data_IF_747726641561
#
_entry.id   IF_747726641561
#
_cell.length_a   1.000
_cell.length_b   1.000
_cell.length_c   1.000
_cell.angle_alpha   90.00
_cell.angle_beta   90.00
_cell.angle_gamma   90.00
#
_symmetry.space_group_name_H-M   'P 1'
#
loop_
_entity.id
_entity.type
_entity.pdbx_description
1 polymer ?
#
# COMPACT_ATOMS: atom_id res chain seq x y z
N UNK A 1 11.54 17.51 15.90
CA UNK A 1 11.64 16.16 16.14
C UNK A 1 10.68 15.28 14.90
N UNK A 2 11.14 14.49 14.15
CA UNK A 2 10.69 13.71 13.40
C UNK A 2 9.77 12.37 14.35
N UNK A 3 8.51 11.76 14.07
CA UNK A 3 8.30 10.68 15.29
C UNK A 3 8.49 9.52 14.10
N UNK A 4 9.25 8.77 14.74
CA UNK A 4 9.70 7.07 14.07
C UNK A 4 8.21 6.37 14.08
N UNK A 5 7.55 5.43 13.29
CA UNK A 5 6.85 4.29 13.18
C UNK A 5 7.77 3.51 12.88
N UNK A 6 7.55 2.15 13.88
CA UNK A 6 7.91 0.78 14.03
C UNK A 6 7.34 0.15 12.40
N UNK A 7 7.98 -0.40 12.38
CA UNK A 7 7.56 -1.60 11.32
C UNK A 7 6.51 -2.19 11.45
N UNK A 8 5.65 -2.67 10.36
CA UNK A 8 5.12 -3.72 10.77
C UNK A 8 4.84 -5.16 9.85
N UNK A 9 5.07 -6.07 10.24
CA UNK A 9 5.41 -7.78 9.54
C UNK A 9 4.07 -8.42 9.24
N UNK A 10 2.50 -8.05 9.62
CA UNK A 10 1.85 -9.11 9.54
C UNK A 10 1.38 -9.78 10.66
N UNK A 11 2.52 -10.00 11.99
CA UNK A 11 2.34 -11.08 12.38
C UNK A 11 1.15 -11.30 13.44
N UNK A 12 0.69 -12.39 13.33
CA UNK A 12 -0.51 -12.99 14.78
C UNK A 12 -0.65 -12.55 15.81
N UNK A 13 0.42 -11.78 16.05
CA UNK A 13 0.78 -11.09 17.66
C UNK A 13 0.75 -9.72 17.45
N UNK A 14 0.90 -8.93 16.17
CA UNK A 14 0.77 -7.44 15.88
C UNK A 14 -0.92 -7.01 15.60
N UNK A 15 -1.15 -6.01 16.46
CA UNK A 15 -2.32 -5.24 16.31
C UNK A 15 -2.30 -4.13 14.98
N UNK A 16 -2.92 -4.61 14.09
CA UNK A 16 -3.30 -3.63 12.43
C UNK A 16 -3.68 -2.66 13.05
N UNK A 17 -4.70 -2.60 13.63
CA UNK A 17 -5.48 -1.25 14.17
C UNK A 17 -4.60 -0.39 15.06
N UNK A 18 -3.61 -0.81 15.84
CA UNK A 18 -3.03 0.00 16.76
C UNK A 18 -1.95 0.46 15.93
N UNK A 19 -1.73 -0.15 14.74
CA UNK A 19 -0.47 0.28 14.03
C UNK A 19 -0.47 1.25 13.01
N UNK A 20 -2.13 1.19 12.45
CA UNK A 20 -2.56 2.10 11.74
C UNK A 20 -2.99 3.25 12.33
N UNK A 21 -2.94 3.13 14.05
CA UNK A 21 -3.60 4.57 14.66
C UNK A 21 -1.95 5.25 14.88
N UNK A 22 -1.09 4.64 15.68
CA UNK A 22 0.43 5.12 15.54
C UNK A 22 0.48 5.71 13.86
N UNK A 23 0.31 5.12 12.83
CA UNK A 23 1.21 5.73 12.02
C UNK A 23 0.34 6.79 10.81
N UNK A 24 -1.36 7.02 11.91
CA UNK A 24 -2.03 8.59 11.27
C UNK A 24 -1.25 9.52 12.47
N UNK A 25 -1.13 9.27 13.86
CA UNK A 25 -0.77 10.42 14.59
C UNK A 25 1.03 10.76 14.44
N UNK A 26 1.41 9.65 14.00
CA UNK A 26 2.57 10.11 13.02
C UNK A 26 2.68 11.12 12.16
N UNK A 27 1.46 10.66 11.11
CA UNK A 27 1.49 11.45 9.81
C UNK A 27 1.21 12.86 9.87
N UNK A 28 0.32 13.06 10.78
CA UNK A 28 -0.29 14.48 11.30
C UNK A 28 1.08 14.92 12.28
N UNK A 29 1.76 14.75 13.04
CA UNK A 29 2.83 14.86 13.40
C UNK A 29 3.99 15.55 12.89
N UNK A 30 4.28 14.60 11.66
CA UNK A 30 5.36 14.89 10.83
C UNK A 30 4.44 15.70 9.36
N UNK A 31 3.83 16.14 9.45
CA UNK A 31 2.65 16.84 8.35
C UNK A 31 3.35 16.36 7.13
N UNK A 32 3.08 14.69 7.08
CA UNK A 32 3.49 13.92 5.56
C UNK A 32 1.98 14.22 4.82
N UNK A 33 2.06 14.68 3.21
CA UNK A 33 1.68 15.00 2.38
C UNK A 33 0.50 13.85 1.85
N UNK A 34 -0.90 13.92 1.93
CA UNK A 34 -1.91 12.99 1.99
C UNK A 34 -1.92 12.20 0.63
N UNK A 35 -0.80 12.92 -0.77
CA UNK A 35 -0.85 11.90 -1.47
C UNK A 35 0.20 10.80 -1.50
N UNK A 36 1.10 11.08 -0.78
CA UNK A 36 2.22 10.13 -0.48
C UNK A 36 1.73 8.80 0.96
N UNK A 37 0.76 9.18 1.66
CA UNK A 37 0.48 8.77 2.44
C UNK A 37 0.57 6.95 2.37
N UNK A 38 -0.12 5.90 1.47
CA UNK A 38 0.02 5.17 0.91
C UNK A 38 1.29 4.39 0.91
N UNK A 39 2.00 5.27 -0.01
CA UNK A 39 3.67 4.97 -0.60
C UNK A 39 4.33 4.78 1.20
N UNK A 40 4.53 5.75 2.04
CA UNK A 40 5.02 6.13 2.83
C UNK A 40 4.24 4.82 3.68
N UNK A 41 3.39 4.51 3.80
CA UNK A 41 2.92 2.90 4.63
C UNK A 41 3.65 1.75 4.40
N UNK A 42 3.47 1.63 2.93
CA UNK A 42 3.74 0.65 2.20
C UNK A 42 5.57 0.65 2.41
N UNK A 43 6.20 1.61 2.08
CA UNK A 43 7.71 1.61 2.75
C UNK A 43 8.26 1.14 4.65
N UNK A 44 7.21 1.14 5.08
CA UNK A 44 7.18 0.65 6.85
C UNK A 44 7.02 -0.60 6.74
N UNK A 45 6.08 -1.35 5.63
CA UNK A 45 5.45 -2.70 6.07
C UNK A 45 6.91 -3.71 5.78
N UNK A 46 6.87 -4.74 6.60
CA UNK A 46 8.27 -6.08 6.31
C UNK A 46 7.86 -7.31 6.10
N UNK A 47 8.47 -8.02 5.55
CA UNK A 47 7.88 -9.67 5.70
C UNK A 47 6.67 -9.56 4.96
N UNK A 48 5.83 -10.21 5.63
CA UNK A 48 4.18 -11.13 5.15
C UNK A 48 3.45 -9.92 4.85
N UNK A 49 3.23 -8.97 5.56
CA UNK A 49 2.61 -7.74 5.31
C UNK A 49 3.17 -6.99 3.91
N UNK A 50 4.24 -6.87 3.71
CA UNK A 50 5.46 -6.31 2.61
C UNK A 50 5.06 -7.17 1.18
N UNK A 51 5.06 -8.61 1.59
CA UNK A 51 4.89 -9.44 0.49
C UNK A 51 3.09 -9.50 -0.12
N UNK A 52 2.26 -9.39 0.48
CA UNK A 52 0.68 -9.17 0.10
C UNK A 52 0.69 -7.73 0.08
N UNK A 53 1.34 -6.61 0.21
CA UNK A 53 1.21 -5.30 -0.27
C UNK A 53 1.57 -5.35 -2.08
N UNK A 54 2.67 -6.18 -1.89
CA UNK A 54 3.45 -6.00 -3.40
C UNK A 54 2.40 -7.31 -4.40
N UNK A 55 2.26 -8.32 -3.60
CA UNK A 55 1.05 -9.08 -4.63
C UNK A 55 0.00 -8.54 -4.96
N UNK A 56 -0.63 -7.55 -4.08
CA UNK A 56 -2.14 -7.00 -4.57
C UNK A 56 -1.31 -5.98 -5.29
N UNK A 57 -0.41 -5.19 -4.98
CA UNK A 57 -0.46 -3.95 -6.53
C UNK A 57 -0.16 -4.54 -7.79
N UNK A 58 0.59 -5.47 -7.83
CA UNK A 58 1.10 -6.11 -9.22
C UNK A 58 0.09 -6.50 -9.50
N UNK A 59 -1.13 -7.41 -8.70
CA UNK A 59 -1.71 -8.16 -9.40
C UNK A 59 -2.83 -6.84 -9.89
N UNK A 60 -3.34 -5.55 -9.17
CA UNK A 60 -4.32 -4.73 -9.66
C UNK A 60 -3.84 -3.88 -10.90
N UNK A 61 -2.41 -3.70 -10.94
CA UNK A 61 -1.64 -3.38 -12.24
C UNK A 61 -1.83 -4.41 -13.10
N UNK A 62 -1.48 -5.18 -12.76
CA UNK A 62 -1.60 -6.58 -14.03
C UNK A 62 -3.10 -7.02 -14.73
N UNK A 63 -4.16 -6.52 -14.10
CA UNK A 63 -5.47 -6.67 -14.04
C UNK A 63 -5.66 -5.87 -15.22
N UNK A 64 -5.08 -4.27 -14.83
CA UNK A 64 -5.59 -3.14 -15.42
C UNK A 64 -5.21 -3.14 -17.09
N UNK A 65 -3.54 -3.92 -17.09
CA UNK A 65 -3.02 -3.96 -18.48
C UNK A 65 -3.80 -5.30 -19.02
N UNK A 66 -4.34 -5.76 -18.83
CA UNK A 66 -5.09 -6.94 -19.32
C UNK A 66 -6.55 -6.43 -19.84
N UNK A 67 -7.18 -6.09 -18.66
CA UNK A 67 -8.37 -5.02 -19.36
C UNK A 67 -7.68 -3.97 -20.19
N UNK A 68 -6.88 -3.08 -20.37
CA UNK A 68 -6.70 -2.13 -21.52
C UNK A 68 -6.33 -2.63 -22.14
N UNK A 69 -5.48 -4.10 -22.46
CA UNK A 69 -5.17 -4.94 -23.88
C UNK A 69 -6.44 -5.53 -24.12
N UNK A 70 -7.40 -5.83 -23.14
CA UNK A 70 -9.04 -6.56 -24.17
C UNK A 70 -9.92 -5.37 -24.68
N UNK A 71 -10.21 -4.60 -24.23
CA UNK A 71 -10.92 -3.27 -24.28
C UNK A 71 -9.89 -2.51 -25.81
N UNK A 72 -8.62 -2.34 -26.09
CA UNK A 72 -8.12 -2.37 -27.53
C UNK A 72 -8.17 -3.62 -28.62
N UNK A 73 -8.45 -4.38 -27.93
CA UNK A 73 -8.40 -5.56 -29.05
C UNK A 73 -10.00 -5.64 -29.73
N UNK A 74 -10.90 -5.81 -28.79
CA UNK A 74 -12.53 -5.58 -29.16
C UNK A 74 -12.99 -4.31 -29.83
N UNK A 75 -12.20 -3.50 -29.51
CA UNK A 75 -12.45 -2.00 -30.36
C UNK A 75 -11.91 -2.13 -31.72
N UNK A 76 -10.97 -2.90 -32.02
CA UNK A 76 -10.43 -3.00 -33.70
C UNK A 76 -11.43 -4.22 -33.96
N UNK A 77 -12.05 -4.74 -33.83
CA UNK A 77 -13.24 -5.68 -34.40
C UNK A 77 -14.60 -5.20 -34.67
N UNK A 78 -14.75 -3.68 -34.25
CA UNK A 78 -15.67 -2.64 -34.87
C UNK A 78 -15.24 -2.01 -35.68
#
# INVERSE_FOLDING_TARGET
SIIKVDPFYGKNFEDAQEWIEIFLRAKEANRWPDNRRIAIAAGILREEAADWYNLHNSFVFGLDKKVDKLLRTEVKEL
#
